data_IF_650552589482
#
_entry.id   IF_650552589482
#
_cell.length_a   1.000
_cell.length_b   1.000
_cell.length_c   1.000
_cell.angle_alpha   90.00
_cell.angle_beta   90.00
_cell.angle_gamma   90.00
#
_symmetry.space_group_name_H-M   'P 1'
#
loop_
_entity.id
_entity.type
_entity.pdbx_description
1 polymer ?
#
# COMPACT_ATOMS: atom_id res chain seq x y z
N UNK A 1 7.24 19.92 -18.60
CA UNK A 1 7.52 19.75 -17.16
C UNK A 1 6.94 18.24 -17.11
N UNK A 2 8.46 17.42 -16.70
CA UNK A 2 8.49 15.73 -16.26
C UNK A 2 7.36 15.20 -14.61
N UNK A 3 6.41 15.00 -14.26
CA UNK A 3 5.62 14.43 -13.69
C UNK A 3 7.03 13.88 -12.96
N UNK A 4 6.79 13.63 -11.72
CA UNK A 4 7.95 13.01 -10.63
C UNK A 4 6.60 12.14 -9.79
N UNK A 5 6.84 10.70 -10.05
CA UNK A 5 6.61 9.69 -9.01
C UNK A 5 7.57 9.52 -8.51
N UNK A 6 6.86 9.39 -6.85
CA UNK A 6 7.69 8.57 -5.57
C UNK A 6 6.89 7.93 -4.94
N UNK A 7 7.78 6.61 -4.57
CA UNK A 7 7.18 5.90 -3.38
C UNK A 7 7.71 6.10 -2.37
N UNK A 8 6.51 6.32 -1.10
CA UNK A 8 6.99 6.83 0.55
C UNK A 8 6.55 5.86 1.42
N UNK A 9 6.71 6.17 2.74
CA UNK A 9 5.51 5.51 3.39
C UNK A 9 4.44 5.77 4.01
N UNK A 10 3.58 5.50 4.77
CA UNK A 10 2.05 6.55 4.92
C UNK A 10 2.66 7.69 5.99
N UNK A 11 2.02 8.53 5.78
CA UNK A 11 2.32 10.40 6.95
C UNK A 11 1.09 9.88 7.22
N UNK A 12 1.09 10.86 8.48
CA UNK A 12 0.17 11.08 9.69
C UNK A 12 -1.35 12.44 8.72
N UNK A 13 -0.60 12.68 7.67
CA UNK A 13 -1.69 13.43 6.60
C UNK A 13 -2.74 12.69 5.70
N UNK A 14 -2.22 11.68 5.60
CA UNK A 14 -2.16 10.45 4.56
C UNK A 14 -3.90 10.09 4.71
N UNK A 15 -4.21 10.02 5.96
CA UNK A 15 -5.37 9.53 6.79
C UNK A 15 -6.87 9.75 5.72
N UNK A 16 -7.59 11.01 5.17
CA UNK A 16 -8.53 11.06 4.92
C UNK A 16 -8.42 10.05 3.15
N UNK A 17 -6.94 10.88 2.63
CA UNK A 17 -7.06 10.33 0.92
C UNK A 17 -7.17 8.46 1.42
N UNK A 18 -6.43 7.98 1.62
CA UNK A 18 -5.87 6.83 2.07
C UNK A 18 -7.92 5.63 2.51
N UNK A 19 -8.39 6.71 3.36
CA UNK A 19 -10.06 5.84 3.19
C UNK A 19 -10.62 6.21 2.37
N UNK A 20 -10.52 7.37 1.89
CA UNK A 20 -11.38 7.33 0.37
C UNK A 20 -10.70 6.28 -0.71
N UNK A 21 -9.56 6.19 -1.10
CA UNK A 21 -9.10 5.47 -1.98
C UNK A 21 -9.38 3.62 -1.27
N UNK A 22 -9.67 3.64 -0.48
CA UNK A 22 -10.20 2.34 0.20
C UNK A 22 -11.25 2.45 0.06
N UNK A 23 -12.55 3.12 0.32
CA UNK A 23 -13.76 3.02 -0.12
C UNK A 23 -14.15 2.86 -1.83
N UNK A 24 -13.13 3.73 -2.22
CA UNK A 24 -13.45 3.41 -4.00
C UNK A 24 -12.95 2.38 -4.26
N UNK A 25 -11.95 1.38 -3.73
CA UNK A 25 -11.47 0.43 -4.38
C UNK A 25 -11.97 -0.57 -3.76
N UNK A 26 -12.68 -0.71 -2.66
CA UNK A 26 -13.80 -1.62 -2.10
C UNK A 26 -14.97 -2.14 -2.84
N UNK A 27 -15.25 -1.39 -3.85
CA UNK A 27 -16.17 -1.43 -5.16
C UNK A 27 -15.81 -2.49 -5.85
N UNK A 28 -14.38 -2.70 -6.01
CA UNK A 28 -13.70 -3.46 -6.89
C UNK A 28 -12.98 -5.10 -5.94
N UNK A 29 -13.89 -5.05 -5.06
CA UNK A 29 -13.59 -6.13 -4.17
C UNK A 29 -11.51 -6.15 -3.53
N UNK A 30 -11.18 -5.11 -3.72
CA UNK A 30 -9.65 -4.71 -3.59
C UNK A 30 -9.71 -3.86 -2.43
N UNK A 31 -8.91 -4.59 -1.57
CA UNK A 31 -8.77 -4.68 -0.11
C UNK A 31 -7.20 -3.45 -0.03
N UNK A 32 -7.52 -1.63 -0.15
CA UNK A 32 -6.10 -1.10 -0.61
C UNK A 32 -5.81 -1.04 0.39
N UNK A 33 -6.15 -0.43 1.91
CA UNK A 33 -5.35 -0.64 3.32
C UNK A 33 -5.38 -1.78 3.75
N UNK A 34 -4.32 -2.50 3.66
CA UNK A 34 -3.97 -3.86 4.87
C UNK A 34 -3.88 -4.01 6.18
N UNK A 35 -4.32 -2.93 6.77
CA UNK A 35 -4.60 -2.80 8.13
C UNK A 35 -5.87 -2.26 8.69
N UNK A 36 -6.30 -2.29 10.27
CA UNK A 36 -7.35 -2.04 10.40
C UNK A 36 -6.64 -1.22 12.19
N UNK A 37 -7.78 -0.37 13.00
CA UNK A 37 -7.45 0.23 14.04
C UNK A 37 -7.53 2.12 13.71
N UNK A 38 -7.00 2.76 14.26
CA UNK A 38 -6.63 3.95 14.27
C UNK A 38 -5.73 4.39 13.43
N UNK A 39 -5.71 5.63 12.97
CA UNK A 39 -4.51 6.07 12.01
C UNK A 39 -3.11 5.73 12.18
N UNK A 40 -2.80 5.86 13.22
CA UNK A 40 -1.36 5.60 13.92
C UNK A 40 -1.23 4.33 14.31
N UNK A 41 -2.35 3.22 14.66
CA UNK A 41 -2.00 1.74 14.67
C UNK A 41 -1.82 1.11 13.15
N UNK A 42 -2.78 2.14 12.37
CA UNK A 42 -2.22 1.62 10.48
C UNK A 42 -0.94 1.89 10.12
N UNK A 43 -0.42 3.10 10.97
CA UNK A 43 1.04 3.63 10.47
C UNK A 43 1.63 2.51 11.18
N UNK A 44 1.65 2.64 12.19
CA UNK A 44 2.64 1.59 13.15
C UNK A 44 2.49 0.13 12.81
N UNK A 45 1.76 -0.40 12.38
CA UNK A 45 1.65 -1.84 11.93
C UNK A 45 2.50 -1.98 10.44
N UNK A 46 2.02 -0.75 9.52
CA UNK A 46 2.89 -1.18 8.10
C UNK A 46 4.40 -0.63 8.42
N UNK A 47 4.60 -0.36 9.09
CA UNK A 47 6.08 0.22 10.05
C UNK A 47 7.01 -0.73 10.36
N UNK A 48 6.00 -1.73 11.56
CA UNK A 48 6.73 -2.94 12.40
C UNK A 48 6.80 -4.12 10.93
N UNK A 49 5.86 -3.95 9.79
CA UNK A 49 5.82 -4.92 8.73
C UNK A 49 7.28 -4.74 7.85
N UNK A 50 7.17 -3.26 7.52
CA UNK A 50 8.56 -2.95 6.74
C UNK A 50 9.99 -3.15 7.72
N UNK A 51 9.88 -3.46 8.94
CA UNK A 51 11.48 -3.74 9.37
C UNK A 51 11.33 -5.31 9.87
N UNK A 52 10.11 -5.85 9.50
CA UNK A 52 10.26 -7.28 9.94
C UNK A 52 10.06 -7.49 11.33
N UNK A 53 9.22 -6.75 12.37
CA UNK A 53 9.67 -6.95 13.67
C UNK A 53 7.54 -7.78 14.18
N UNK A 54 7.61 -8.61 15.00
CA UNK A 54 6.57 -9.00 15.74
C UNK A 54 5.54 -9.13 14.12
N UNK A 55 5.73 -9.82 13.41
CA UNK A 55 5.06 -10.22 12.54
C UNK A 55 3.87 -11.02 12.72
N UNK A 56 2.67 -10.89 12.52
CA UNK A 56 1.43 -12.02 13.16
C UNK A 56 2.04 -13.07 11.92
N UNK A 57 1.45 -14.24 12.35
CA UNK A 57 1.45 -15.74 11.92
C UNK A 57 0.86 -15.75 10.23
N UNK A 58 1.59 -16.16 9.64
CA UNK A 58 1.44 -16.08 8.00
C UNK A 58 1.72 -15.05 7.53
N UNK A 59 2.15 -13.96 7.87
CA UNK A 59 2.28 -12.82 7.44
C UNK A 59 4.28 -12.42 7.16
N UNK A 60 4.47 -11.73 5.87
CA UNK A 60 6.27 -11.68 5.75
C UNK A 60 6.53 -10.41 6.08
N UNK A 61 8.13 -10.03 5.94
CA UNK A 61 8.76 -8.76 5.83
C UNK A 61 7.61 -7.89 4.62
N UNK A 62 6.90 -6.85 4.60
CA UNK A 62 6.64 -5.69 3.46
C UNK A 62 6.49 -4.86 3.80
N UNK A 63 6.99 -4.02 2.73
CA UNK A 63 6.09 -2.39 2.73
C UNK A 63 5.45 -2.46 2.13
N UNK A 64 4.45 -1.37 2.69
CA UNK A 64 3.34 -0.75 2.22
C UNK A 64 4.00 1.22 1.66
N UNK A 65 3.89 1.34 0.60
CA UNK A 65 4.47 2.41 0.10
C UNK A 65 3.20 3.32 -0.93
N UNK A 66 2.84 4.38 -0.80
CA UNK A 66 1.99 5.24 -1.09
C UNK A 66 2.65 5.60 -2.70
N UNK A 67 2.34 5.70 -3.67
CA UNK A 67 2.54 6.54 -4.94
C UNK A 67 2.49 7.62 -4.80
N UNK A 68 2.92 8.83 -4.89
CA UNK A 68 2.25 10.10 -5.32
C UNK A 68 3.02 10.82 -6.21
N UNK A 69 2.50 11.34 -7.08
CA UNK A 69 2.87 12.67 -8.43
C UNK A 69 2.48 13.86 -7.84
N UNK A 70 3.96 14.25 -7.58
CA UNK A 70 4.19 15.69 -7.05
C UNK A 70 3.41 16.41 -6.01
N UNK A 71 3.42 15.33 -5.09
CA UNK A 71 2.76 15.85 -3.82
C UNK A 71 1.03 15.36 -3.95
N UNK A 72 0.49 14.99 -4.86
CA UNK A 72 -0.80 13.99 -4.64
C UNK A 72 -0.33 12.03 -4.95
N UNK A 73 -1.36 11.47 -3.94
CA UNK A 73 -1.47 10.50 -4.01
C UNK A 73 -2.08 9.82 -5.33
N UNK A 74 -1.77 8.79 -5.68
CA UNK A 74 -2.34 8.17 -6.68
C UNK A 74 -2.55 6.57 -6.76
N UNK A 75 -2.09 6.23 -5.64
CA UNK A 75 -1.75 4.87 -5.30
C UNK A 75 -1.27 4.36 -4.35
N UNK A 76 -0.78 2.78 -4.61
CA UNK A 76 -0.07 2.51 -4.17
C UNK A 76 0.85 1.18 -4.25
N UNK A 77 1.92 0.91 -3.27
CA UNK A 77 2.42 -0.85 -3.58
C UNK A 77 3.04 -1.32 -2.37
N UNK A 78 2.76 -2.61 -2.46
CA UNK A 78 3.29 -3.42 -1.43
C UNK A 78 4.27 -4.43 -1.75
N UNK A 79 5.43 -4.21 -1.40
CA UNK A 79 6.54 -4.94 -1.63
C UNK A 79 7.17 -6.14 -0.80
N UNK A 80 6.89 -7.19 -0.89
CA UNK A 80 7.26 -8.37 0.27
C UNK A 80 8.77 -8.77 -0.13
N UNK A 81 9.53 -9.02 0.42
CA UNK A 81 11.13 -9.71 0.67
C UNK A 81 10.97 -10.75 0.67
N UNK A 82 9.62 -11.49 0.89
CA UNK A 82 10.26 -13.35 0.83
C UNK A 82 8.52 -13.78 0.42
N UNK A 83 8.25 -14.75 0.50
CA UNK A 83 7.26 -15.39 0.43
C UNK A 83 7.29 -16.78 1.23
N UNK A 84 6.09 -16.54 1.85
CA UNK A 84 5.81 -18.02 2.53
C UNK A 84 4.85 -18.97 1.17
N UNK A 85 4.78 -19.81 1.76
CA UNK A 85 3.76 -21.20 0.41
C UNK A 85 2.85 -20.63 -0.36
N UNK A 86 1.77 -20.09 0.60
CA UNK A 86 0.81 -19.61 -0.22
C UNK A 86 0.94 -18.36 -0.78
N UNK A 87 1.89 -17.65 -0.20
CA UNK A 87 2.63 -16.02 -1.43
C UNK A 87 3.50 -16.55 -2.58
N UNK A 88 3.87 -18.01 -2.34
CA UNK A 88 4.39 -17.98 -3.64
C UNK A 88 3.48 -18.68 -4.59
N UNK A 89 2.71 -19.50 -4.11
CA UNK A 89 1.59 -19.82 -4.98
C UNK A 89 0.45 -18.96 -5.25
N UNK A 90 0.07 -17.73 -4.68
CA UNK A 90 -0.59 -16.72 -4.51
C UNK A 90 -0.44 -15.81 -4.19
N UNK A 91 -0.09 -14.29 -4.84
CA UNK A 91 0.02 -12.82 -4.67
C UNK A 91 1.49 -12.56 -5.01
N UNK A 92 2.82 -13.77 -4.64
CA UNK A 92 3.67 -12.86 -5.64
C UNK A 92 4.36 -11.80 -4.40
N UNK A 93 5.61 -11.31 -5.13
CA UNK A 93 6.50 -10.24 -4.14
C UNK A 93 5.76 -9.07 -4.55
N UNK A 94 5.12 -8.48 -5.70
CA UNK A 94 4.52 -7.30 -5.77
C UNK A 94 3.28 -7.38 -5.73
N UNK A 95 2.55 -6.18 -5.05
CA UNK A 95 1.15 -6.36 -5.66
C UNK A 95 0.74 -4.31 -5.49
N UNK A 96 0.36 -3.89 -6.94
CA UNK A 96 0.44 -2.69 -6.19
C UNK A 96 -0.96 -2.03 -6.86
N UNK A 97 -1.74 -1.34 -7.32
CA UNK A 97 -2.58 -0.26 -7.36
C UNK A 97 -2.76 0.96 -7.76
N UNK A 98 -3.30 1.73 -8.97
CA UNK A 98 -3.27 3.04 -9.48
C UNK A 98 -5.14 3.44 -9.46
N UNK A 99 -5.27 4.13 -8.46
CA UNK A 99 -6.72 4.59 -8.12
C UNK A 99 -7.40 4.90 -9.38
N UNK A 100 -8.97 4.16 -9.40
CA UNK A 100 -9.61 4.91 -10.85
C UNK A 100 -9.33 5.54 -11.68
N UNK A 101 -9.58 6.70 -11.10
CA UNK A 101 -8.98 8.52 -11.39
C UNK A 101 -7.65 8.60 -11.79
N UNK A 102 -6.32 8.06 -11.56
CA UNK A 102 -5.23 8.15 -11.69
C UNK A 102 -4.86 6.72 -13.19
N UNK A 103 -5.83 6.17 -13.44
CA UNK A 103 -5.46 4.98 -14.76
C UNK A 103 -4.96 5.67 -15.36
N UNK A 104 -4.29 4.59 -16.59
CA UNK A 104 -3.74 5.03 -18.17
C UNK A 104 -2.85 6.39 -18.37
N UNK A 105 -2.18 7.02 -17.26
CA UNK A 105 -1.32 7.63 -17.12
C UNK A 105 0.51 7.71 -17.04
N UNK A 106 0.43 5.84 -16.89
CA UNK A 106 2.08 5.72 -16.85
C UNK A 106 2.74 5.67 -15.46
N UNK A 107 1.88 5.55 -13.90
CA UNK A 107 1.40 5.52 -12.78
C UNK A 107 2.45 3.88 -12.59
N UNK A 108 1.52 2.75 -13.66
CA UNK A 108 1.83 1.38 -12.80
C UNK A 108 3.20 0.60 -13.58
#
# INVERSE_FOLDING_TARGET
>A
MSETLRLRPLAPTDEAVMRDFHEQLSADDFAFLQAEGTWDDIIATHEREARGIDLPPGRVRAQFLVAEVDGRPVGRTSIRYELNDFLFDLGGHVGYVVVPEFRRRGYA
#
